data_IF_432008581786
#
_entry.id   IF_432008581786
#
_cell.length_a   1.000
_cell.length_b   1.000
_cell.length_c   1.000
_cell.angle_alpha   90.00
_cell.angle_beta   90.00
_cell.angle_gamma   90.00
#
_symmetry.space_group_name_H-M   'P 1'
#
loop_
_entity.id
_entity.type
_entity.pdbx_description
1 polymer ?
#
# COMPACT_ATOMS: atom_id res chain seq x y z
N UNK A 1 23.89 44.50 -10.58
CA UNK A 1 22.49 43.85 -10.36
C UNK A 1 22.84 42.05 -10.30
N UNK A 2 23.05 41.49 -9.21
CA UNK A 2 23.23 40.50 -8.84
C UNK A 2 22.24 39.38 -9.34
N UNK A 3 22.01 38.64 -10.50
CA UNK A 3 21.13 37.85 -11.10
C UNK A 3 20.98 36.59 -10.41
N UNK A 4 20.33 36.03 -9.47
CA UNK A 4 19.95 34.93 -8.69
C UNK A 4 19.57 33.79 -9.61
N UNK A 5 20.28 33.04 -9.87
CA UNK A 5 19.64 32.05 -10.59
C UNK A 5 18.93 30.63 -9.76
N UNK A 6 18.04 30.62 -9.56
CA UNK A 6 17.12 29.61 -9.49
C UNK A 6 17.26 28.55 -10.21
N UNK A 7 18.04 27.53 -9.16
CA UNK A 7 18.26 25.80 -10.09
C UNK A 7 17.03 25.23 -9.76
N UNK A 8 15.72 24.56 -10.50
CA UNK A 8 15.15 24.10 -9.99
C UNK A 8 15.40 22.60 -10.39
N UNK A 9 15.77 21.73 -9.31
CA UNK A 9 16.37 20.81 -9.27
C UNK A 9 14.57 19.75 -9.80
N UNK A 10 13.90 18.97 -10.93
CA UNK A 10 13.79 18.01 -11.15
C UNK A 10 14.09 16.87 -10.87
N UNK A 11 13.16 16.15 -9.30
CA UNK A 11 13.37 14.87 -9.23
C UNK A 11 12.60 14.29 -10.04
N UNK A 12 13.43 13.61 -10.77
CA UNK A 12 13.03 12.48 -11.95
C UNK A 12 12.77 10.98 -10.38
N UNK A 13 12.02 10.76 -10.25
CA UNK A 13 11.70 9.17 -9.86
C UNK A 13 11.41 8.28 -11.37
N UNK A 14 12.74 8.01 -10.55
CA UNK A 14 12.68 6.61 -11.83
C UNK A 14 12.38 5.48 -11.32
N UNK A 15 11.15 4.98 -12.07
CA UNK A 15 9.96 3.88 -11.33
C UNK A 15 10.65 2.85 -11.56
N UNK A 16 11.67 2.49 -10.27
CA UNK A 16 11.97 0.39 -10.05
C UNK A 16 11.03 -0.02 -10.38
N UNK A 17 10.15 -0.84 -11.48
CA UNK A 17 9.92 -1.57 -11.94
C UNK A 17 10.20 -3.08 -11.01
N UNK A 18 9.11 -3.96 -10.06
CA UNK A 18 9.37 -4.70 -9.44
C UNK A 18 8.96 -6.29 -10.21
N UNK A 19 9.39 -7.16 -10.10
CA UNK A 19 8.32 -8.80 -10.18
C UNK A 19 8.34 -9.50 -9.02
N UNK A 20 6.75 -8.91 -8.72
CA UNK A 20 6.26 -9.78 -7.76
C UNK A 20 6.07 -11.53 -7.71
N UNK A 21 7.20 -11.86 -8.60
CA UNK A 21 7.37 -13.22 -8.70
C UNK A 21 8.63 -13.78 -8.71
N UNK A 22 9.68 -14.74 -8.54
CA UNK A 22 10.39 -15.17 -8.84
C UNK A 22 10.99 -16.58 -10.01
N UNK A 23 11.25 -16.29 -11.49
CA UNK A 23 10.66 -17.41 -12.41
C UNK A 23 10.45 -17.15 -13.38
N UNK A 24 10.00 -16.21 -13.88
CA UNK A 24 9.10 -15.33 -15.03
C UNK A 24 9.60 -14.20 -15.27
N UNK A 25 9.81 -14.34 -16.59
CA UNK A 25 10.07 -12.76 -17.28
C UNK A 25 8.77 -12.16 -17.87
N UNK A 26 8.56 -10.95 -16.50
CA UNK A 26 7.49 -9.68 -16.37
C UNK A 26 7.83 -8.92 -16.78
N UNK A 27 8.51 -8.00 -17.68
CA UNK A 27 9.08 -6.67 -18.08
C UNK A 27 7.87 -5.96 -18.85
N UNK A 28 6.96 -7.02 -20.00
CA UNK A 28 6.19 -6.90 -20.57
C UNK A 28 4.70 -6.59 -19.64
N UNK A 29 4.57 -6.71 -18.43
CA UNK A 29 3.54 -6.18 -17.86
C UNK A 29 4.46 -5.33 -16.54
N UNK A 30 5.21 -5.29 -16.52
CA UNK A 30 6.00 -4.66 -15.18
C UNK A 30 6.28 -2.74 -16.54
N UNK A 31 5.75 -2.68 -17.22
CA UNK A 31 5.81 -1.42 -17.98
C UNK A 31 5.07 -0.86 -18.74
N UNK A 32 3.79 -2.19 -18.23
CA UNK A 32 2.58 -1.15 -18.08
C UNK A 32 1.76 -1.11 -16.82
N UNK A 33 2.51 -1.06 -16.20
CA UNK A 33 2.19 -1.14 -14.76
C UNK A 33 0.60 -1.62 -14.44
N UNK A 34 0.02 -1.16 -13.42
CA UNK A 34 -1.05 -1.88 -12.85
C UNK A 34 -1.12 -2.55 -11.82
N UNK A 35 0.81 -3.14 -10.97
CA UNK A 35 0.72 -3.73 -9.54
C UNK A 35 -0.29 -3.27 -8.53
N UNK A 36 -0.23 -3.55 -7.59
CA UNK A 36 -0.76 -3.20 -5.98
C UNK A 36 0.47 -2.61 -5.57
N UNK A 37 1.74 -2.61 -5.90
CA UNK A 37 2.89 -1.67 -5.21
C UNK A 37 2.26 0.00 -5.96
N UNK A 38 2.27 -0.25 -7.89
CA UNK A 38 2.06 1.01 -8.01
C UNK A 38 1.16 1.56 -7.40
N UNK A 39 -0.27 1.19 -7.16
CA UNK A 39 -1.42 2.20 -6.40
C UNK A 39 -0.29 2.09 -5.46
N UNK A 40 -0.08 1.65 -3.98
CA UNK A 40 0.01 1.61 -2.83
C UNK A 40 1.19 3.32 -3.29
N UNK A 41 2.09 3.50 -4.28
CA UNK A 41 3.41 4.71 -4.38
C UNK A 41 2.40 5.69 -4.61
N UNK A 42 1.32 5.60 -5.53
CA UNK A 42 0.48 6.86 -5.29
C UNK A 42 0.03 7.20 -4.50
N UNK A 43 -0.31 6.46 -3.04
CA UNK A 43 -0.76 7.35 -1.92
C UNK A 43 0.67 7.61 -0.97
N UNK A 44 1.56 6.70 -1.05
CA UNK A 44 2.70 6.38 -0.40
C UNK A 44 4.49 6.59 -1.28
N UNK A 45 4.32 7.88 -1.81
CA UNK A 45 5.79 8.17 -3.04
C UNK A 45 7.04 6.79 -2.24
N UNK A 46 7.15 6.84 -0.59
CA UNK A 46 7.96 6.78 -0.14
C UNK A 46 8.24 5.14 0.08
N UNK A 47 6.85 4.11 -0.35
CA UNK A 47 6.72 2.85 0.04
C UNK A 47 7.95 2.15 -0.60
N UNK A 48 8.79 1.45 -0.21
CA UNK A 48 9.97 0.68 -0.72
C UNK A 48 8.91 -0.17 -1.83
N UNK A 49 10.04 -0.32 -2.58
CA UNK A 49 9.72 -1.51 -3.85
C UNK A 49 10.36 -3.14 -3.50
N UNK A 50 9.92 -3.83 -3.11
CA UNK A 50 11.05 -5.19 -2.66
C UNK A 50 10.66 -6.06 -3.40
N UNK A 51 12.09 -6.22 -3.92
CA UNK A 51 12.57 -7.10 -4.87
C UNK A 51 12.97 -8.26 -4.82
N UNK A 52 13.33 -9.14 -3.27
CA UNK A 52 13.20 -10.08 -3.20
C UNK A 52 12.43 -10.67 -1.91
N UNK A 53 12.65 -11.81 -1.63
CA UNK A 53 12.06 -12.19 -0.52
C UNK A 53 12.39 -12.13 0.87
N UNK A 54 13.51 -11.75 1.11
CA UNK A 54 13.93 -11.09 2.46
C UNK A 54 13.72 -9.66 2.41
N UNK A 55 13.47 -9.24 1.20
CA UNK A 55 13.29 -7.35 1.08
C UNK A 55 11.74 -7.27 1.70
N UNK A 56 10.80 -8.27 1.43
CA UNK A 56 9.68 -8.20 1.48
C UNK A 56 9.13 -8.51 3.56
N UNK A 57 9.86 -9.96 3.44
CA UNK A 57 9.88 -9.66 5.07
C UNK A 57 10.42 -8.81 6.00
N UNK A 58 11.26 -7.67 5.24
CA UNK A 58 12.01 -6.44 6.36
C UNK A 58 10.93 -5.44 6.18
N UNK A 59 9.39 -5.33 5.47
CA UNK A 59 8.78 -4.39 5.15
C UNK A 59 8.27 -4.44 6.33
N UNK A 60 7.75 -5.63 7.81
CA UNK A 60 7.20 -5.19 8.90
C UNK A 60 8.10 -4.59 9.46
N UNK A 61 7.88 -3.54 9.66
CA UNK A 61 8.10 -2.24 10.50
C UNK A 61 7.27 -1.57 12.11
N UNK A 62 6.03 -2.58 11.96
CA UNK A 62 4.71 -2.12 13.06
C UNK A 62 4.06 -3.18 13.00
N UNK A 63 3.71 -3.33 14.36
CA UNK A 63 3.00 -4.35 14.65
C UNK A 63 1.61 -4.38 13.95
N UNK A 64 0.51 -5.24 13.77
CA UNK A 64 -0.36 -5.30 13.13
C UNK A 64 -1.71 -4.95 14.03
N UNK A 65 -1.58 -5.12 15.81
CA UNK A 65 -2.35 -4.16 16.63
C UNK A 65 -2.17 -2.96 16.39
N UNK A 66 -1.43 -2.68 16.07
CA UNK A 66 -0.93 -0.84 16.07
C UNK A 66 -1.58 -0.05 14.97
N UNK A 67 -2.11 -0.88 14.14
CA UNK A 67 -2.42 -0.60 12.62
C UNK A 67 -2.87 0.93 12.92
N UNK A 68 -2.94 1.76 11.43
CA UNK A 68 -2.95 3.04 11.48
C UNK A 68 -3.75 3.49 10.15
N UNK A 69 -4.75 4.28 10.34
CA UNK A 69 -5.22 4.60 8.72
C UNK A 69 -3.68 5.16 8.04
N UNK A 70 -3.56 5.13 6.55
CA UNK A 70 -2.42 5.45 6.16
C UNK A 70 -1.01 4.64 5.67
N UNK A 71 -1.59 3.53 6.41
CA UNK A 71 -0.22 2.28 6.89
C UNK A 71 -0.49 1.12 5.07
N UNK A 72 0.29 0.56 5.09
CA UNK A 72 0.18 -0.72 3.64
C UNK A 72 -0.33 -1.87 4.93
N UNK A 73 -1.29 -2.63 4.62
CA UNK A 73 -0.95 -3.92 4.95
C UNK A 73 -0.53 -4.46 3.64
N UNK A 74 0.31 -5.78 3.93
CA UNK A 74 0.59 -6.41 3.36
C UNK A 74 0.25 -8.02 3.45
N UNK A 75 -0.28 -8.88 2.78
CA UNK A 75 -1.20 -10.06 2.27
C UNK A 75 -0.12 -11.11 1.89
N UNK A 76 0.05 -12.58 2.55
CA UNK A 76 0.79 -13.57 1.80
C UNK A 76 -0.52 -13.87 1.04
N UNK A 77 -0.26 -14.17 -0.25
CA UNK A 77 -1.90 -15.04 -0.94
C UNK A 77 -1.36 -16.06 -1.60
N UNK A 78 0.21 -16.71 -0.81
CA UNK A 78 0.60 -18.11 -1.52
C UNK A 78 1.62 -18.04 -1.87
N UNK A 79 1.02 -17.27 -3.34
CA UNK A 79 1.83 -17.77 -4.47
C UNK A 79 2.29 -16.03 -4.48
N UNK A 80 1.58 -15.12 -4.27
CA UNK A 80 2.33 -13.77 -4.10
C UNK A 80 2.18 -12.91 -3.11
N UNK A 81 2.75 -11.67 -2.75
CA UNK A 81 2.67 -11.14 -1.73
C UNK A 81 1.85 -9.82 -2.62
N UNK A 82 1.00 -9.09 -1.57
CA UNK A 82 -0.50 -8.13 -2.06
C UNK A 82 0.19 -7.19 -1.21
N UNK A 83 -0.40 -6.06 -1.94
CA UNK A 83 -0.26 -4.79 -0.64
C UNK A 83 -1.07 -4.12 -1.11
N UNK A 84 -1.79 -3.55 0.50
CA UNK A 84 -2.92 -2.01 -0.72
C UNK A 84 -3.03 -1.09 1.20
N UNK A 85 -3.15 -0.03 0.72
CA UNK A 85 -3.29 1.33 1.37
C UNK A 85 -4.32 1.22 2.50
N UNK A 86 -4.56 1.33 3.65
CA UNK A 86 -5.20 1.23 4.85
C UNK A 86 -6.50 2.64 4.93
N UNK A 87 -7.50 2.32 4.29
CA UNK A 87 -8.18 3.47 4.28
C UNK A 87 -8.80 3.95 5.53
N UNK A 88 -9.60 2.78 6.25
CA UNK A 88 -9.86 2.85 7.90
C UNK A 88 -10.06 1.71 8.65
N UNK A 89 -9.54 2.14 9.83
CA UNK A 89 -9.42 1.02 10.89
C UNK A 89 -10.47 1.12 11.60
N UNK A 90 -11.40 -0.55 11.66
CA UNK A 90 -12.08 -0.33 12.39
C UNK A 90 -11.93 -1.16 13.64
N UNK A 91 -12.86 -0.21 15.54
CA UNK A 91 -12.03 -1.11 16.41
C UNK A 91 -13.32 -1.47 16.92
N UNK A 92 -12.89 -2.34 18.11
CA UNK A 92 -14.32 -3.28 18.98
C UNK A 92 -14.26 -1.77 19.79
N UNK A 93 -15.51 -2.62 20.90
CA UNK A 93 -15.88 -1.80 22.04
C UNK A 93 -14.76 -1.55 22.91
N UNK A 94 -13.54 -2.09 23.25
CA UNK A 94 -12.43 -2.02 23.87
C UNK A 94 -11.82 -1.39 23.27
N UNK A 95 -11.91 -0.58 22.28
CA UNK A 95 -10.53 0.23 21.39
C UNK A 95 -9.68 -0.81 20.73
N UNK A 96 -9.84 -2.11 20.54
CA UNK A 96 -8.09 -2.72 19.57
C UNK A 96 -9.09 -2.99 18.09
N UNK A 97 -8.10 -3.00 17.18
CA UNK A 97 -8.07 -2.84 16.14
C UNK A 97 -8.50 -4.04 15.40
N UNK A 98 -9.70 -4.89 15.06
CA UNK A 98 -10.06 -5.70 14.60
C UNK A 98 -10.61 -6.04 13.10
N UNK A 99 -10.67 -4.82 12.34
CA UNK A 99 -10.83 -4.91 11.06
C UNK A 99 -10.52 -3.59 9.63
N UNK A 100 -9.92 -3.65 8.69
CA UNK A 100 -9.85 -2.46 8.32
C UNK A 100 -10.83 -2.57 7.15
N UNK A 101 -10.46 -1.50 6.20
CA UNK A 101 -10.66 -0.93 4.63
C UNK A 101 -9.84 -0.65 4.47
N UNK A 102 -8.83 -1.42 3.13
CA UNK A 102 -8.45 -0.83 2.01
C UNK A 102 -8.38 -0.81 0.52
N UNK A 103 -7.66 0.18 -0.09
CA UNK A 103 -8.06 0.37 -1.74
C UNK A 103 -6.83 -0.08 -1.55
N UNK A 104 -6.81 -0.68 -2.96
CA UNK A 104 -6.04 -1.33 -3.75
C UNK A 104 -6.02 -1.22 -5.35
N UNK A 105 -5.30 -2.37 -5.68
CA UNK A 105 -4.59 -2.54 -7.56
C UNK A 105 -4.90 -3.99 -7.63
N UNK A 106 -5.04 -4.55 -8.48
CA UNK A 106 -4.55 -5.95 -9.01
C UNK A 106 -4.60 -6.66 -7.68
N UNK A 107 -5.92 -7.04 -7.48
CA UNK A 107 -6.58 -7.78 -6.49
C UNK A 107 -7.53 -8.71 -7.23
N UNK A 108 -8.01 -10.09 -6.80
CA UNK A 108 -9.20 -10.90 -7.05
C UNK A 108 -8.33 -11.87 -7.99
N UNK A 109 -9.01 -13.04 -8.03
CA UNK A 109 -8.59 -14.35 -8.78
C UNK A 109 -8.41 -14.51 -9.58
N UNK A 110 -7.38 -15.33 -9.95
CA UNK A 110 -7.12 -15.21 -11.29
C UNK A 110 -7.51 -15.29 -12.28
N UNK A 111 -7.31 -14.65 -13.94
CA UNK A 111 -7.84 -14.15 -14.82
C UNK A 111 -7.67 -15.75 -15.43
N UNK A 112 -9.27 -16.04 -16.06
CA UNK A 112 -9.69 -17.29 -17.39
C UNK A 112 -8.98 -16.54 -18.56
N UNK A 113 -8.99 -17.69 -19.16
CA UNK A 113 -8.32 -17.31 -20.52
C UNK A 113 -8.97 -16.58 -21.91
N UNK A 114 -10.54 -16.94 -21.54
CA UNK A 114 -11.53 -16.23 -22.25
C UNK A 114 -11.40 -14.68 -21.59
N UNK A 115 -11.79 -14.61 -20.28
CA UNK A 115 -11.73 -13.09 -19.94
C UNK A 115 -10.01 -12.09 -20.35
N UNK A 116 -9.18 -12.89 -20.37
CA UNK A 116 -7.53 -12.33 -21.11
C UNK A 116 -7.90 -12.35 -22.57
N UNK A 117 -8.56 -12.53 -23.49
CA UNK A 117 -8.93 -12.62 -24.68
C UNK A 117 -9.43 -11.51 -25.09
N UNK A 118 -10.83 -11.25 -23.84
CA UNK A 118 -12.10 -10.60 -24.32
C UNK A 118 -11.02 -8.62 -23.78
N UNK A 119 -9.76 -9.34 -22.60
CA UNK A 119 -9.65 -7.91 -22.11
C UNK A 119 -8.32 -7.72 -22.90
N UNK A 120 -7.50 -8.16 -23.89
CA UNK A 120 -5.90 -7.51 -23.94
C UNK A 120 -6.02 -8.22 -26.19
N UNK A 121 -7.16 -8.44 -26.26
CA UNK A 121 -7.60 -8.95 -27.68
C UNK A 121 -6.71 -9.68 -28.49
N UNK A 122 -6.09 -10.49 -27.29
CA UNK A 122 -5.05 -11.57 -27.71
C UNK A 122 -5.78 -13.06 -27.64
N UNK A 123 -5.29 -14.06 -28.88
CA UNK A 123 -5.49 -15.41 -28.53
C UNK A 123 -3.89 -15.97 -28.43
N UNK A 124 -3.44 -15.53 -27.67
CA UNK A 124 -1.95 -16.43 -27.14
C UNK A 124 -2.29 -16.53 -25.89
N UNK A 125 -2.35 -18.17 -25.60
CA UNK A 125 -2.29 -18.94 -24.84
C UNK A 125 -0.90 -19.04 -24.02
N UNK A 126 -0.13 -18.90 -24.66
CA UNK A 126 1.49 -18.58 -23.94
C UNK A 126 1.56 -17.32 -23.37
N UNK A 127 1.04 -16.55 -23.66
CA UNK A 127 1.18 -15.34 -23.53
C UNK A 127 0.37 -14.63 -22.05
N UNK A 128 -0.69 -15.35 -22.07
CA UNK A 128 -1.55 -15.76 -20.88
C UNK A 128 -1.13 -16.48 -19.72
N UNK A 129 -0.42 -17.70 -20.21
CA UNK A 129 -0.28 -18.44 -18.88
C UNK A 129 1.40 -17.55 -18.23
N UNK A 130 2.20 -16.98 -19.30
CA UNK A 130 2.47 -15.79 -18.38
C UNK A 130 2.35 -14.93 -17.87
N UNK A 131 1.37 -14.29 -18.04
CA UNK A 131 0.70 -13.29 -17.35
C UNK A 131 0.40 -13.69 -15.81
N UNK A 132 -0.61 -15.07 -15.84
CA UNK A 132 -0.42 -15.73 -14.43
C UNK A 132 0.70 -15.49 -13.82
N UNK A 133 1.83 -16.43 -14.35
CA UNK A 133 3.03 -16.36 -13.57
C UNK A 133 3.30 -14.92 -12.80
N UNK A 134 3.41 -13.42 -13.80
CA UNK A 134 3.45 -12.46 -13.44
C UNK A 134 1.85 -11.73 -11.89
N UNK A 135 1.61 -12.54 -11.94
CA UNK A 135 0.82 -11.87 -10.75
C UNK A 135 -0.64 -11.72 -11.43
N UNK A 136 -1.15 -11.30 -12.66
CA UNK A 136 -2.20 -10.66 -13.35
C UNK A 136 -3.76 -11.18 -12.83
N UNK A 137 -4.21 -10.63 -12.27
CA UNK A 137 -5.58 -11.00 -12.14
C UNK A 137 -6.77 -10.24 -12.54
N UNK A 138 -7.93 -11.08 -12.46
CA UNK A 138 -9.24 -10.32 -12.80
C UNK A 138 -9.27 -8.30 -13.02
N UNK A 139 -9.06 -8.15 -11.83
CA UNK A 139 -8.47 -6.57 -11.62
C UNK A 139 -7.66 -6.03 -11.97
N UNK A 140 -6.63 -6.61 -12.59
CA UNK A 140 -5.25 -6.02 -12.28
C UNK A 140 -5.40 -4.85 -13.46
N UNK A 141 -4.52 -3.76 -13.20
CA UNK A 141 -4.64 -2.30 -13.55
C UNK A 141 -5.94 -1.31 -13.14
N UNK A 142 -7.06 -1.91 -12.08
CA UNK A 142 -8.18 -1.52 -11.32
C UNK A 142 -7.98 -1.25 -10.22
N UNK A 143 -8.10 -0.16 -9.76
CA UNK A 143 -8.09 0.15 -8.49
C UNK A 143 -10.07 -0.38 -7.58
N UNK A 144 -9.70 -0.88 -6.58
CA UNK A 144 -10.71 -1.50 -5.90
C UNK A 144 -10.63 -1.00 -4.42
N UNK A 145 -11.66 -1.19 -3.51
CA UNK A 145 -11.77 -0.99 -2.07
C UNK A 145 -12.44 -2.26 -1.91
N UNK A 146 -11.61 -2.96 -0.27
CA UNK A 146 -12.33 -3.94 0.22
C UNK A 146 -12.35 -3.31 1.46
N UNK A 147 -13.94 -3.63 1.91
CA UNK A 147 -14.01 -3.03 3.41
C UNK A 147 -14.28 -5.00 4.21
N UNK A 148 -14.08 -4.25 5.37
CA UNK A 148 -14.00 -5.23 6.81
C UNK A 148 -13.38 -6.45 6.69
N UNK A 149 -11.86 -6.08 6.41
CA UNK A 149 -11.03 -7.30 5.92
C UNK A 149 -10.93 -7.63 7.57
N UNK A 150 -10.92 -8.52 7.91
CA UNK A 150 -10.30 -9.09 9.20
C UNK A 150 -8.62 -8.87 9.66
N UNK A 151 -8.13 -8.32 10.46
CA UNK A 151 -7.05 -7.94 10.92
C UNK A 151 -5.82 -9.32 11.31
N UNK A 152 -6.57 -10.34 11.17
CA UNK A 152 -6.12 -11.38 11.28
C UNK A 152 -5.19 -12.43 10.34
N UNK A 153 -5.80 -11.58 9.12
CA UNK A 153 -5.30 -12.16 7.55
C UNK A 153 -4.75 -11.47 7.25
N UNK A 154 -3.63 -9.89 7.91
CA UNK A 154 -2.82 -9.32 7.31
C UNK A 154 -2.01 -9.43 7.73
N UNK A 155 -0.66 -10.19 6.92
CA UNK A 155 0.77 -10.59 7.92
C UNK A 155 1.71 -9.99 8.11
N UNK A 156 1.26 -8.50 7.42
CA UNK A 156 2.07 -7.42 7.85
C UNK A 156 2.10 -6.11 8.04
N UNK A 157 2.15 -5.04 8.49
CA UNK A 157 1.68 -3.48 8.51
C UNK A 157 3.05 -3.05 7.85
N UNK A 158 3.74 -2.39 7.27
CA UNK A 158 4.53 -1.01 7.21
C UNK A 158 3.71 0.24 7.26
N UNK A 159 4.19 1.05 7.82
CA UNK A 159 4.05 2.45 8.42
C UNK A 159 4.95 3.17 7.38
N UNK A 160 4.92 4.09 6.77
CA UNK A 160 5.30 5.45 6.45
C UNK A 160 6.17 6.19 7.65
N UNK A 161 7.24 6.31 8.03
CA UNK A 161 8.38 6.60 9.00
C UNK A 161 7.89 8.27 8.58
N UNK A 162 7.37 8.64 9.26
CA UNK A 162 7.21 10.24 9.59
C UNK A 162 8.61 10.78 9.81
N UNK A 163 9.08 11.82 8.93
CA UNK A 163 10.22 12.55 9.35
C UNK A 163 10.30 13.28 10.04
N UNK A 164 8.83 13.07 11.59
CA UNK A 164 9.17 13.67 12.79
C UNK A 164 9.99 12.51 13.78
N UNK A 165 10.33 11.19 13.33
CA UNK A 165 10.76 10.33 14.59
C UNK A 165 11.78 9.79 14.10
N UNK A 166 13.05 10.39 13.56
CA UNK A 166 14.30 10.22 13.56
C UNK A 166 15.10 10.91 14.64
N UNK A 167 14.35 10.63 15.74
CA UNK A 167 15.05 10.89 17.21
C UNK A 167 15.25 10.01 17.80
N UNK A 168 15.77 8.82 19.27
CA UNK A 168 15.57 8.55 20.13
C UNK A 168 15.21 6.82 19.75
N UNK A 169 16.61 6.04 19.08
CA UNK A 169 17.15 4.80 19.91
C UNK A 169 17.35 5.55 21.49
N UNK A 170 15.90 5.32 22.38
CA UNK A 170 16.63 5.38 23.82
C UNK A 170 15.10 5.42 24.65
N UNK A 171 14.94 4.47 25.25
CA UNK A 171 13.48 4.97 26.73
C UNK A 171 13.09 6.29 27.18
N UNK A 172 12.03 5.78 27.83
CA UNK A 172 10.89 6.27 28.44
C UNK A 172 10.73 8.09 27.89
N UNK A 173 9.47 7.77 26.96
CA UNK A 173 8.83 8.65 27.29
C UNK A 173 7.29 9.01 26.99
N UNK A 174 6.44 7.92 27.59
CA UNK A 174 4.99 8.40 27.48
C UNK A 174 4.74 9.47 28.17
N UNK A 175 4.32 10.36 27.57
CA UNK A 175 3.06 11.16 27.94
C UNK A 175 2.58 12.51 27.33
N UNK A 176 3.64 13.09 26.56
CA UNK A 176 3.08 14.39 25.40
C UNK A 176 2.48 14.28 24.43
N UNK A 177 2.29 13.22 23.49
CA UNK A 177 1.74 13.36 22.14
C UNK A 177 -0.04 12.09 22.24
N UNK A 178 -0.46 12.26 23.17
CA UNK A 178 -2.03 11.87 23.56
C UNK A 178 -2.39 13.34 23.89
N UNK A 179 -2.00 14.10 24.50
CA UNK A 179 -2.57 15.49 25.15
C UNK A 179 -3.10 16.46 23.58
N UNK A 180 -2.04 16.30 22.48
CA UNK A 180 -2.28 17.21 21.34
C UNK A 180 -3.22 16.31 20.36
N UNK A 181 -3.86 15.24 20.56
CA UNK A 181 -5.06 14.90 19.76
C UNK A 181 -6.12 14.81 20.38
N UNK A 182 -6.27 15.17 21.46
CA UNK A 182 -7.39 15.39 22.40
C UNK A 182 -7.74 16.56 22.09
N UNK A 183 -6.80 17.83 22.13
CA UNK A 183 -7.17 19.52 22.33
C UNK A 183 -7.53 19.31 20.95
N UNK A 184 -7.86 18.64 19.53
CA UNK A 184 -8.04 18.67 18.38
C UNK A 184 -9.69 18.67 18.11
N UNK A 185 -9.97 17.52 18.98
CA UNK A 185 -11.44 16.64 19.09
C UNK A 185 -12.11 17.91 20.25
N UNK A 186 -11.78 18.80 20.69
CA UNK A 186 -12.38 19.95 21.36
C UNK A 186 -13.18 20.94 20.78
N UNK A 187 -12.32 21.18 19.83
CA UNK A 187 -12.55 22.10 18.57
C UNK A 187 -13.64 22.25 17.75
N UNK A 188 -14.06 20.97 17.40
CA UNK A 188 -15.23 20.87 16.03
C UNK A 188 -15.97 20.34 16.89
N UNK A 189 -16.23 20.54 18.50
CA UNK A 189 -17.73 20.36 19.01
C UNK A 189 -18.86 21.28 18.69
N UNK A 190 -18.11 22.53 18.52
CA UNK A 190 -18.87 23.80 19.02
C UNK A 190 -19.08 24.97 17.94
N UNK A 191 -18.56 24.12 16.42
CA UNK A 191 -19.92 25.35 16.05
C UNK A 191 -20.68 24.01 14.92
N UNK A 192 -22.27 24.30 15.70
CA UNK A 192 -23.14 23.47 14.73
C UNK A 192 -24.50 23.65 15.89
N UNK A 193 -25.08 25.17 15.34
CA UNK A 193 -26.42 25.36 15.66
C UNK A 193 -26.34 26.07 17.06
N UNK A 194 -27.29 26.98 17.53
CA UNK A 194 -28.34 27.52 16.72
C UNK A 194 -28.54 28.73 16.97
N UNK A 195 -28.77 29.87 15.66
CA UNK A 195 -29.79 31.02 15.26
C UNK A 195 -29.68 31.38 13.64
#
# INVERSE_FOLDING_TARGET
MKQIQILVTAIVITVVHSSCYAGCNCDDWVARGGYCVDYVKTKIPTFPIPKTVAEIAALKNKETSKVTEGDVAIFDLGNYWHVAYIEKVHLDQQGTATAIDVSEMNFDRQISFDEYKNRWDTKNKSEWKRSLCCGVTKKYARISMRKNIALDSVEQVWSPVSAASQESSGGYGDTLMNKAREALNHIIQFTGREL
#
